data_IF_607053985338
#
_entry.id   IF_607053985338
#
_cell.length_a   1.000
_cell.length_b   1.000
_cell.length_c   1.000
_cell.angle_alpha   90.00
_cell.angle_beta   90.00
_cell.angle_gamma   90.00
#
_symmetry.space_group_name_H-M   'P 1'
#
loop_
_entity.id
_entity.type
_entity.pdbx_description
1 polymer ?
#
# COMPACT_ATOMS: atom_id res chain seq x y z
N UNK A 1 9.45 1.05 5.33
CA UNK A 1 8.56 1.76 5.68
C UNK A 1 7.54 0.75 6.43
N UNK A 2 7.83 -0.54 6.37
CA UNK A 2 7.14 -1.88 7.27
C UNK A 2 7.88 -2.10 8.27
N UNK A 3 9.07 -1.65 8.20
CA UNK A 3 10.44 -1.81 9.47
C UNK A 3 9.81 -0.71 10.58
N UNK A 4 9.23 0.49 10.42
CA UNK A 4 9.06 1.70 11.42
C UNK A 4 7.13 1.44 12.12
N UNK A 5 6.87 0.42 11.39
CA UNK A 5 5.20 0.17 11.92
C UNK A 5 5.79 -1.40 12.93
N UNK A 6 4.09 -0.90 13.87
CA UNK A 6 4.11 -2.21 15.04
C UNK A 6 3.83 -3.33 14.34
N UNK A 7 4.17 -4.72 14.63
CA UNK A 7 3.59 -6.11 14.04
C UNK A 7 2.24 -5.68 13.72
N UNK A 8 1.20 -5.08 15.13
CA UNK A 8 -0.23 -4.64 14.73
C UNK A 8 -0.23 -4.23 13.71
N UNK A 9 0.35 -2.82 13.24
CA UNK A 9 0.44 -2.40 11.86
C UNK A 9 0.25 -2.78 10.93
N UNK A 10 1.61 -3.87 10.94
CA UNK A 10 1.64 -4.06 9.62
C UNK A 10 0.76 -5.23 9.20
N UNK A 11 0.39 -5.89 10.24
CA UNK A 11 -0.86 -6.76 9.97
C UNK A 11 -2.00 -6.48 9.21
N UNK A 12 -2.72 -5.08 9.91
CA UNK A 12 -3.43 -4.33 9.41
C UNK A 12 -3.56 -3.60 8.29
N UNK A 13 -2.32 -3.28 7.78
CA UNK A 13 -1.91 -2.64 6.38
C UNK A 13 -1.85 -3.89 5.69
N UNK A 14 -1.61 -5.14 5.58
CA UNK A 14 -1.44 -5.98 4.53
C UNK A 14 -2.81 -6.80 4.76
N UNK A 15 -3.72 -6.47 6.23
CA UNK A 15 -4.81 -7.21 5.56
C UNK A 15 -6.06 -6.02 4.52
N UNK A 16 -5.77 -4.86 4.40
CA UNK A 16 -6.32 -3.86 4.59
C UNK A 16 -6.31 -3.60 2.73
N UNK A 17 -4.32 -4.12 2.42
CA UNK A 17 -4.25 -4.17 0.92
C UNK A 17 -5.08 -4.96 -0.02
N UNK A 18 -5.38 -6.14 0.85
CA UNK A 18 -5.58 -7.38 0.43
C UNK A 18 -7.11 -7.22 0.16
N UNK A 19 -7.70 -6.36 0.89
CA UNK A 19 -9.33 -6.00 0.88
C UNK A 19 -9.49 -5.13 -0.04
N UNK A 20 -8.70 -4.08 -0.24
CA UNK A 20 -9.09 -3.12 -1.26
C UNK A 20 -8.56 -3.50 -2.29
N UNK A 21 -7.91 -4.51 -2.80
CA UNK A 21 -7.85 -5.20 -4.45
C UNK A 21 -8.96 -5.57 -4.15
N UNK A 22 -8.99 -6.36 -3.97
CA UNK A 22 -10.44 -7.19 -3.96
C UNK A 22 -11.76 -6.44 -3.90
N UNK A 23 -11.99 -5.11 -3.62
CA UNK A 23 -12.98 -4.54 -3.47
C UNK A 23 -13.25 -3.24 -4.82
N UNK A 24 -12.49 -3.03 -5.55
CA UNK A 24 -11.74 -2.20 -5.98
C UNK A 24 -11.83 -0.81 -5.29
N UNK A 25 -11.41 -0.57 -4.30
CA UNK A 25 -11.52 0.52 -3.04
C UNK A 25 -12.77 1.05 -2.98
N UNK A 26 -13.57 0.58 -2.49
CA UNK A 26 -15.02 0.80 -1.90
C UNK A 26 -14.43 1.03 -0.37
N UNK A 27 -15.23 1.60 0.49
CA UNK A 27 -15.40 1.29 2.19
C UNK A 27 -15.14 -0.29 2.47
N UNK A 28 -14.11 -0.54 3.28
CA UNK A 28 -14.00 -2.07 4.42
C UNK A 28 -14.79 -1.82 5.25
N UNK A 29 -15.50 -2.70 6.15
CA UNK A 29 -15.91 -2.71 7.33
C UNK A 29 -14.70 -2.66 8.41
N UNK A 30 -14.71 -2.08 9.63
CA UNK A 30 -13.51 -2.23 10.56
C UNK A 30 -13.64 -3.97 11.27
N UNK A 31 -14.93 -4.61 11.16
CA UNK A 31 -14.85 -6.16 11.25
C UNK A 31 -14.02 -7.00 9.81
N UNK A 32 -14.42 -6.80 8.89
CA UNK A 32 -13.61 -7.59 7.42
C UNK A 32 -12.02 -7.15 7.46
N UNK A 33 -11.75 -6.16 8.28
CA UNK A 33 -10.22 -5.53 8.21
C UNK A 33 -9.54 -6.37 9.40
N UNK A 34 -10.25 -6.16 10.72
CA UNK A 34 -9.73 -7.09 11.67
C UNK A 34 -9.66 -9.28 11.92
N UNK A 35 -10.96 -9.56 10.94
CA UNK A 35 -10.65 -10.57 10.59
C UNK A 35 -9.73 -11.01 9.48
N UNK A 36 -9.53 -10.64 8.52
CA UNK A 36 -8.61 -10.18 7.70
C UNK A 36 -7.32 -10.30 8.00
N UNK A 37 -7.20 -9.90 9.43
CA UNK A 37 -5.43 -9.14 9.48
C UNK A 37 -4.81 -10.27 11.24
N UNK A 38 -6.33 -10.91 11.72
CA UNK A 38 -6.47 -11.89 12.22
C UNK A 38 -6.00 -11.22 13.75
N UNK A 39 -6.56 -10.24 14.43
CA UNK A 39 -7.00 -9.37 15.35
C UNK A 39 -8.01 -9.01 15.63
N UNK A 40 -8.19 -8.97 17.35
CA UNK A 40 -9.34 -8.26 17.85
C UNK A 40 -9.61 -6.84 16.86
N UNK A 41 -11.03 -6.52 17.05
CA UNK A 41 -11.49 -5.32 16.56
C UNK A 41 -11.09 -3.87 17.32
N UNK A 42 -11.14 -4.32 18.70
CA UNK A 42 -10.03 -3.39 19.71
C UNK A 42 -8.96 -2.82 18.95
N UNK A 43 -7.71 -4.08 18.55
CA UNK A 43 -7.07 -3.99 18.61
C UNK A 43 -6.50 -2.93 17.11
N UNK A 44 -7.58 -2.42 16.61
CA UNK A 44 -7.44 -1.31 14.99
C UNK A 44 -7.52 -0.75 15.77
N UNK A 45 -8.27 -0.27 16.59
CA UNK A 45 -8.37 1.59 17.30
C UNK A 45 -7.03 1.33 17.89
N UNK A 46 -6.58 0.89 18.25
CA UNK A 46 -5.29 1.02 19.09
C UNK A 46 -4.34 1.04 17.93
N UNK A 47 -4.05 0.72 17.47
CA UNK A 47 -3.17 0.67 16.18
C UNK A 47 -3.37 1.58 14.90
N UNK A 48 -4.41 2.20 14.13
CA UNK A 48 -5.26 2.89 13.62
C UNK A 48 -5.75 4.12 14.21
N UNK A 49 -5.38 5.57 14.10
CA UNK A 49 -6.13 6.66 14.24
C UNK A 49 -7.51 7.25 14.02
N UNK A 50 -6.92 6.84 12.58
CA UNK A 50 -7.53 7.52 11.71
C UNK A 50 -8.66 6.50 10.25
N UNK A 51 -9.21 5.41 10.79
CA UNK A 51 -9.60 4.44 9.74
C UNK A 51 -10.10 4.77 8.88
N UNK A 52 -10.67 6.09 8.55
CA UNK A 52 -10.70 6.55 7.36
C UNK A 52 -10.34 7.07 6.26
N UNK A 53 -8.47 7.13 7.16
CA UNK A 53 -7.69 7.12 6.07
C UNK A 53 -6.58 6.32 5.53
N UNK A 54 -7.13 4.71 6.29
CA UNK A 54 -6.72 3.77 5.92
C UNK A 54 -6.22 3.53 4.51
N UNK A 55 -7.47 3.55 3.73
CA UNK A 55 -7.03 3.70 2.12
C UNK A 55 -5.65 4.53 1.53
N UNK A 56 -5.61 6.00 1.67
CA UNK A 56 -4.75 6.77 1.73
C UNK A 56 -3.51 6.21 2.16
N UNK A 57 -3.82 5.88 3.07
CA UNK A 57 -2.48 5.40 3.88
C UNK A 57 -1.38 3.80 3.13
N UNK A 58 -1.93 3.12 3.30
CA UNK A 58 -1.40 2.04 2.74
C UNK A 58 -1.52 2.45 1.61
N UNK A 59 -2.32 2.90 0.47
CA UNK A 59 -1.92 3.42 -1.17
C UNK A 59 -0.26 4.14 -1.23
N UNK A 60 -0.18 5.06 -0.09
CA UNK A 60 0.73 5.80 0.19
C UNK A 60 2.17 5.14 0.38
N UNK A 61 1.54 3.89 1.42
CA UNK A 61 2.65 3.14 1.95
C UNK A 61 3.59 2.84 0.39
N UNK A 62 2.74 1.90 -0.34
CA UNK A 62 2.54 0.86 -1.32
C UNK A 62 3.70 1.72 -2.41
N UNK A 63 2.83 2.82 -3.07
CA UNK A 63 3.15 4.18 -3.73
C UNK A 63 5.24 4.13 -3.69
N UNK A 64 5.35 4.31 -2.07
CA UNK A 64 6.37 4.47 -2.00
C UNK A 64 7.33 3.26 -1.77
N UNK A 65 7.23 2.08 -1.29
CA UNK A 65 7.87 1.31 -1.92
C UNK A 65 8.06 0.59 -3.05
N UNK A 66 7.48 1.08 -4.02
CA UNK A 66 7.83 1.34 -5.39
C UNK A 66 8.48 2.04 -5.89
N UNK A 67 8.70 3.17 -5.38
CA UNK A 67 9.55 4.40 -5.88
C UNK A 67 10.82 3.91 -4.89
N UNK A 68 10.54 3.42 -3.91
CA UNK A 68 12.55 2.86 -3.37
C UNK A 68 13.19 1.70 -4.16
N UNK A 69 12.05 0.95 -4.63
CA UNK A 69 12.60 -0.04 -5.17
C UNK A 69 13.00 0.56 -7.19
N UNK A 70 12.94 1.54 -7.54
CA UNK A 70 12.85 1.99 -9.19
C UNK A 70 13.88 3.25 -8.96
N UNK A 71 14.10 3.83 -7.45
CA UNK A 71 14.49 5.25 -7.47
C UNK A 71 16.00 5.02 -8.14
N UNK A 72 17.11 4.17 -7.73
CA UNK A 72 18.44 3.96 -8.80
C UNK A 72 18.20 3.68 -9.92
N UNK A 73 17.16 3.50 -10.59
CA UNK A 73 17.37 3.55 -11.97
C UNK A 73 16.81 4.97 -12.57
N UNK A 74 15.79 5.35 -11.61
CA UNK A 74 15.19 7.02 -11.74
C UNK A 74 16.54 7.80 -11.82
N UNK A 75 17.11 7.37 -11.05
CA UNK A 75 18.73 8.59 -10.48
C UNK A 75 19.12 8.19 -11.73
N UNK A 76 19.68 7.45 -12.49
CA UNK A 76 20.09 7.28 -13.49
C UNK A 76 19.87 8.09 -14.79
N UNK A 77 18.90 8.36 -14.79
CA UNK A 77 18.13 8.94 -16.01
C UNK A 77 18.24 10.37 -16.11
N UNK A 78 19.21 11.26 -16.92
CA UNK A 78 19.48 12.62 -17.27
C UNK A 78 17.79 13.43 -17.50
N UNK A 79 17.47 12.96 -18.57
CA UNK A 79 16.29 13.84 -19.00
C UNK A 79 15.06 13.43 -17.98
N UNK A 80 14.52 14.87 -17.98
CA UNK A 80 13.03 14.57 -16.72
C UNK A 80 12.37 14.15 -17.32
N UNK A 81 12.12 14.08 -18.88
CA UNK A 81 10.74 13.08 -19.29
C UNK A 81 11.05 11.91 -19.67
N UNK A 82 11.97 11.64 -19.81
CA UNK A 82 12.09 10.05 -19.71
C UNK A 82 12.27 9.61 -18.24
N UNK A 83 12.23 9.92 -17.28
CA UNK A 83 12.47 9.69 -16.02
C UNK A 83 11.59 9.63 -15.51
N UNK A 84 10.28 10.79 -15.78
CA UNK A 84 8.73 10.16 -15.75
C UNK A 84 8.36 9.37 -16.21
N UNK A 85 8.44 8.88 -17.44
CA UNK A 85 7.79 8.21 -18.73
C UNK A 85 8.17 6.57 -18.28
N UNK A 86 10.05 6.74 -18.02
CA UNK A 86 9.97 5.07 -17.06
C UNK A 86 9.14 4.88 -15.96
N UNK A 87 8.89 6.19 -14.84
CA UNK A 87 8.44 6.13 -13.49
C UNK A 87 7.18 5.49 -13.71
N UNK A 88 6.01 5.76 -14.75
CA UNK A 88 4.61 5.86 -15.47
C UNK A 88 4.77 4.38 -15.23
N UNK A 89 5.79 3.69 -16.66
CA UNK A 89 5.86 2.19 -17.22
C UNK A 89 6.35 1.26 -16.00
N UNK A 90 6.79 1.70 -15.15
CA UNK A 90 7.12 0.74 -14.36
C UNK A 90 6.17 0.54 -13.43
N UNK A 91 5.19 1.51 -13.34
CA UNK A 91 4.13 1.34 -11.91
C UNK A 91 2.66 0.34 -13.23
N UNK A 92 2.93 0.79 -14.13
CA UNK A 92 2.07 0.11 -14.68
C UNK A 92 2.54 -1.33 -14.69
N UNK A 93 3.59 -1.55 -14.86
CA UNK A 93 4.21 -2.70 -15.05
C UNK A 93 3.55 -3.65 -13.97
N UNK A 94 3.99 -3.19 -12.67
CA UNK A 94 3.96 -3.50 -11.45
C UNK A 94 2.36 -4.34 -11.26
N UNK A 95 1.38 -3.36 -11.47
CA UNK A 95 -0.06 -3.43 -11.37
C UNK A 95 -0.03 -4.48 -12.34
N UNK A 96 0.48 -4.20 -13.67
CA UNK A 96 -0.51 -6.16 -14.25
C UNK A 96 0.49 -7.01 -13.85
N UNK A 97 2.00 -7.26 -12.96
CA UNK A 97 2.51 -8.02 -12.66
C UNK A 97 2.14 -8.96 -11.14
N UNK A 98 1.88 -7.83 -10.61
CA UNK A 98 1.41 -7.91 -9.03
C UNK A 98 -0.50 -7.76 -9.06
N UNK A 99 -1.50 -8.79 -8.65
CA UNK A 99 -2.41 -8.64 -8.30
C UNK A 99 -3.00 -7.83 -7.47
N UNK A 100 -2.15 -7.68 -6.33
CA UNK A 100 -2.33 -6.80 -5.55
C UNK A 100 -2.42 -5.33 -5.66
N UNK A 101 -1.91 -4.86 -6.63
CA UNK A 101 -1.68 -3.68 -7.62
C UNK A 101 -2.62 -3.50 -8.93
N UNK A 102 -3.48 -4.17 -9.12
CA UNK A 102 -4.41 -4.55 -10.19
C UNK A 102 -5.85 -4.19 -10.00
#
# INVERSE_FOLDING_TARGET
MLSDVSPGQARIYQAALRLFAQNAGSEIAITDLADAAGIARGTIYNNIEEPENLFGEVAAAISRDMLARTETTMQTIADPVERLATGVRLFVRRAHEDADWA
#
